data_IF_707121044559
#
_entry.id   IF_707121044559
#
_cell.length_a   1.000
_cell.length_b   1.000
_cell.length_c   1.000
_cell.angle_alpha   90.00
_cell.angle_beta   90.00
_cell.angle_gamma   90.00
#
_symmetry.space_group_name_H-M   'P 1'
#
loop_
_entity.id
_entity.type
_entity.pdbx_description
1 polymer ?
#
# COMPACT_ATOMS: atom_id res chain seq x y z
N UNK A 1 17.06 -30.74 -21.58
CA UNK A 1 16.52 -29.42 -21.15
C UNK A 1 16.02 -29.14 -19.35
N UNK A 2 17.21 -28.44 -18.95
CA UNK A 2 17.08 -27.99 -17.67
C UNK A 2 16.17 -26.97 -17.43
N UNK A 3 15.25 -27.64 -17.13
CA UNK A 3 13.74 -27.21 -15.89
C UNK A 3 14.39 -25.89 -15.31
N UNK A 4 14.37 -24.84 -15.88
CA UNK A 4 14.55 -23.27 -15.27
C UNK A 4 13.66 -23.66 -14.10
N UNK A 5 14.05 -23.44 -12.55
CA UNK A 5 13.37 -23.08 -11.55
C UNK A 5 12.82 -22.50 -11.56
N UNK A 6 11.11 -22.42 -12.04
CA UNK A 6 10.52 -21.30 -12.32
C UNK A 6 10.36 -20.05 -10.66
N UNK A 7 10.72 -19.37 -10.47
CA UNK A 7 10.64 -18.19 -9.19
C UNK A 7 9.31 -18.11 -8.97
N UNK A 8 8.58 -18.66 -9.62
CA UNK A 8 7.08 -18.27 -10.11
C UNK A 8 6.42 -19.77 -9.55
N UNK A 9 5.48 -20.20 -8.55
CA UNK A 9 4.85 -21.09 -9.03
C UNK A 9 3.21 -20.85 -9.50
N UNK A 10 3.08 -21.85 -10.80
CA UNK A 10 1.87 -20.82 -11.67
C UNK A 10 0.50 -21.08 -11.44
N UNK A 11 0.82 -22.17 -10.47
CA UNK A 11 -0.80 -22.83 -9.72
C UNK A 11 -1.09 -21.77 -8.54
N UNK A 12 -0.20 -20.37 -8.10
CA UNK A 12 -0.43 -19.91 -7.08
C UNK A 12 -0.74 -18.20 -7.76
N UNK A 13 -0.71 -18.27 -8.76
CA UNK A 13 -0.88 -16.90 -9.72
C UNK A 13 -2.22 -17.04 -9.86
N UNK A 14 -3.20 -18.02 -9.82
CA UNK A 14 -4.25 -18.51 -10.09
C UNK A 14 -4.69 -18.63 -8.77
N UNK A 15 -4.39 -18.66 -7.41
CA UNK A 15 -4.62 -19.23 -6.17
C UNK A 15 -5.59 -18.16 -5.40
N UNK A 16 -6.34 -18.77 -4.22
CA UNK A 16 -7.61 -18.38 -3.61
C UNK A 16 -7.26 -16.73 -3.13
N UNK A 17 -5.87 -16.24 -2.92
CA UNK A 17 -5.20 -14.48 -2.18
C UNK A 17 -5.73 -14.10 -3.41
N UNK A 18 -4.73 -14.30 -4.94
CA UNK A 18 -4.91 -13.34 -6.24
C UNK A 18 -6.51 -13.22 -6.50
N UNK A 19 -7.28 -14.25 -6.46
CA UNK A 19 -8.46 -14.64 -6.91
C UNK A 19 -9.19 -13.24 -6.18
N UNK A 20 -8.99 -13.12 -4.39
CA UNK A 20 -9.88 -11.96 -4.02
C UNK A 20 -9.03 -10.76 -4.17
N UNK A 21 -7.58 -10.93 -4.39
CA UNK A 21 -7.12 -9.82 -5.05
C UNK A 21 -7.42 -8.65 -5.98
N UNK A 22 -7.81 -9.49 -7.24
CA UNK A 22 -8.70 -9.15 -8.23
C UNK A 22 -10.01 -8.70 -8.24
N UNK A 23 -10.28 -9.18 -7.74
CA UNK A 23 -12.03 -8.87 -7.07
C UNK A 23 -12.27 -7.86 -6.37
N UNK A 24 -11.46 -7.93 -5.15
CA UNK A 24 -11.55 -6.55 -4.95
C UNK A 24 -11.24 -5.05 -5.83
N UNK A 25 -10.10 -5.51 -6.10
CA UNK A 25 -9.63 -4.66 -7.34
C UNK A 25 -10.70 -3.74 -8.26
N UNK A 26 -11.40 -5.04 -8.80
CA UNK A 26 -11.97 -4.56 -9.75
C UNK A 26 -13.76 -4.08 -8.99
N UNK A 27 -13.86 -4.50 -7.94
CA UNK A 27 -14.72 -3.80 -7.08
C UNK A 27 -14.71 -2.46 -6.69
N UNK A 28 -13.76 -2.50 -6.22
CA UNK A 28 -13.23 -0.97 -5.36
C UNK A 28 -12.91 0.06 -6.54
N UNK A 29 -12.62 0.09 -7.81
CA UNK A 29 -12.31 0.46 -9.22
C UNK A 29 -13.59 1.04 -9.89
N UNK A 30 -14.60 0.00 -9.66
CA UNK A 30 -16.08 0.59 -10.43
C UNK A 30 -16.55 1.02 -9.41
N UNK A 31 -16.70 1.05 -8.02
CA UNK A 31 -17.18 1.96 -7.29
C UNK A 31 -16.27 3.44 -7.62
N UNK A 32 -15.24 3.00 -7.39
CA UNK A 32 -14.67 4.78 -7.85
C UNK A 32 -14.76 5.48 -8.59
N UNK A 33 -15.02 4.46 -9.79
CA UNK A 33 -15.37 4.76 -11.67
C UNK A 33 -16.89 5.79 -11.08
N UNK A 34 -17.46 4.61 -10.52
CA UNK A 34 -19.13 5.78 -10.18
C UNK A 34 -19.05 6.78 -8.98
N UNK A 35 -18.60 6.64 -7.77
CA UNK A 35 -18.23 7.92 -7.25
C UNK A 35 -17.46 9.33 -8.14
N UNK A 36 -16.41 9.09 -8.94
CA UNK A 36 -15.72 10.47 -9.66
C UNK A 36 -17.04 10.72 -10.53
N UNK A 37 -18.12 9.70 -11.03
CA UNK A 37 -19.10 10.26 -12.08
C UNK A 37 -20.06 10.64 -11.43
N UNK A 38 -20.54 10.54 -10.37
CA UNK A 38 -21.65 11.17 -9.69
C UNK A 38 -21.58 12.02 -8.60
N UNK A 39 -20.10 11.91 -7.62
CA UNK A 39 -19.76 13.01 -6.89
C UNK A 39 -19.94 12.66 -5.49
N UNK A 40 -21.16 11.39 -5.32
CA UNK A 40 -21.60 10.84 -4.14
C UNK A 40 -20.66 10.27 -3.54
N UNK A 41 -20.39 10.96 -2.01
CA UNK A 41 -19.88 10.36 -0.99
C UNK A 41 -19.75 9.12 -0.33
N UNK A 42 -20.85 8.87 -0.70
CA UNK A 42 -21.56 7.29 0.38
C UNK A 42 -20.46 6.35 -0.47
N UNK A 43 -20.17 6.29 -2.19
CA UNK A 43 -19.82 5.26 -3.13
C UNK A 43 -18.55 5.52 -3.02
N UNK A 44 -17.65 6.60 -2.77
CA UNK A 44 -16.66 6.51 -2.46
C UNK A 44 -16.07 5.84 -0.67
N UNK A 45 -16.68 6.38 0.06
CA UNK A 45 -16.90 5.26 1.37
C UNK A 45 -16.84 3.83 1.35
N UNK A 46 -17.91 3.03 0.20
CA UNK A 46 -17.83 1.97 0.45
C UNK A 46 -16.63 1.29 -1.00
N UNK A 47 -16.01 2.13 -2.04
CA UNK A 47 -15.09 1.91 -2.71
C UNK A 47 -13.95 1.85 -1.40
N UNK A 48 -13.40 2.95 -0.62
CA UNK A 48 -12.34 2.67 0.32
C UNK A 48 -12.55 1.20 1.38
N UNK A 49 -13.89 0.95 1.93
CA UNK A 49 -14.31 0.03 2.69
C UNK A 49 -13.85 -0.91 1.78
N UNK A 50 -14.22 -1.51 0.68
CA UNK A 50 -14.27 -2.63 -0.12
C UNK A 50 -12.73 -2.77 -0.33
N UNK A 51 -11.93 -1.51 -0.82
CA UNK A 51 -10.38 -1.95 -0.87
C UNK A 51 -9.39 -2.68 0.12
N UNK A 52 -9.56 -1.69 1.12
CA UNK A 52 -8.80 -2.16 2.69
C UNK A 52 -9.40 -3.27 3.25
N UNK A 53 -10.75 -3.54 2.91
CA UNK A 53 -11.30 -5.18 3.75
C UNK A 53 -10.89 -5.90 2.58
N UNK A 54 -10.88 -6.35 1.35
CA UNK A 54 -9.93 -7.30 0.40
C UNK A 54 -8.66 -7.13 0.63
N UNK A 55 -7.93 -6.20 0.89
CA UNK A 55 -6.67 -6.21 1.17
C UNK A 55 -6.02 -7.08 2.86
N UNK A 56 -6.75 -6.82 3.61
CA UNK A 56 -6.57 -7.67 4.93
C UNK A 56 -6.95 -9.15 4.93
N UNK A 57 -8.16 -9.51 3.86
CA UNK A 57 -8.58 -10.71 3.16
C UNK A 57 -7.83 -11.50 2.51
N UNK A 58 -7.14 -11.29 1.67
CA UNK A 58 -6.44 -11.98 0.84
C UNK A 58 -5.19 -12.07 1.30
N UNK A 59 -4.49 -11.05 2.06
CA UNK A 59 -3.42 -11.18 2.85
C UNK A 59 -3.44 -12.60 4.31
N UNK A 60 -4.79 -12.62 4.78
CA UNK A 60 -5.06 -13.28 5.65
C UNK A 60 -5.12 -14.93 5.12
N UNK A 61 -5.77 -14.47 4.10
CA UNK A 61 -6.20 -16.12 3.24
C UNK A 61 -4.54 -16.63 2.79
N UNK A 62 -4.01 -16.03 2.30
CA UNK A 62 -2.79 -16.28 1.79
C UNK A 62 -1.42 -16.96 3.00
N UNK A 63 -1.91 -16.42 4.33
CA UNK A 63 -0.97 -16.93 5.26
C UNK A 63 -1.57 -18.33 5.55
N UNK A 64 -3.09 -18.20 6.10
CA UNK A 64 -3.58 -19.54 6.49
C UNK A 64 -3.23 -20.47 5.70
N UNK A 65 -3.79 -20.64 4.27
CA UNK A 65 -3.97 -21.40 3.24
C UNK A 65 -2.38 -21.59 2.93
N UNK A 66 -0.85 -21.20 3.39
CA UNK A 66 0.29 -21.24 2.58
C UNK A 66 0.36 -20.92 1.46
N UNK A 67 -0.20 -20.39 0.68
CA UNK A 67 -0.54 -20.29 -0.87
C UNK A 67 0.19 -18.70 -0.67
N UNK A 68 1.38 -17.97 -0.07
CA UNK A 68 1.89 -16.61 -0.44
C UNK A 68 2.72 -16.86 -1.00
N UNK A 69 2.79 -15.84 -1.98
CA UNK A 69 4.12 -15.71 -3.51
C UNK A 69 4.84 -14.48 -3.65
N UNK A 70 6.12 -14.43 -4.34
CA UNK A 70 6.55 -13.60 -4.49
C UNK A 70 5.37 -12.62 -5.57
N UNK A 71 4.73 -13.43 -6.54
CA UNK A 71 4.10 -12.95 -7.61
C UNK A 71 2.87 -12.06 -7.18
N UNK A 72 2.44 -12.78 -5.91
CA UNK A 72 1.10 -12.78 -5.33
C UNK A 72 1.69 -11.41 -4.55
N UNK A 73 2.79 -11.01 -3.43
CA UNK A 73 2.77 -9.82 -3.26
C UNK A 73 2.76 -8.60 -4.17
N UNK A 74 3.66 -8.85 -5.85
CA UNK A 74 3.45 -7.89 -6.39
C UNK A 74 2.44 -7.50 -6.73
N UNK A 75 1.16 -8.28 -7.35
CA UNK A 75 -0.02 -8.52 -7.46
C UNK A 75 -0.70 -7.18 -6.72
N UNK A 76 -0.54 -7.64 -5.54
CA UNK A 76 -1.18 -7.13 -4.79
C UNK A 76 -1.07 -5.56 -4.37
N UNK A 77 0.27 -5.76 -4.28
CA UNK A 77 1.07 -4.10 -4.39
C UNK A 77 0.60 -3.06 -5.61
N UNK A 78 0.48 -3.77 -6.75
CA UNK A 78 0.30 -2.72 -8.11
C UNK A 78 -1.12 -2.79 -7.90
N UNK A 79 -2.06 -3.58 -7.56
CA UNK A 79 -3.52 -3.68 -7.19
C UNK A 79 -3.99 -2.54 -6.61
N UNK A 80 -3.38 -2.76 -5.30
CA UNK A 80 -3.47 -1.17 -3.83
C UNK A 80 -2.54 0.05 -4.62
N UNK A 81 -2.19 0.36 -5.07
CA UNK A 81 -1.69 1.64 -6.01
C UNK A 81 -2.83 1.85 -7.22
N UNK A 82 -2.99 1.12 -7.66
CA UNK A 82 -4.26 1.38 -8.39
C UNK A 82 -5.71 1.52 -8.13
N UNK A 83 -6.27 0.91 -6.83
CA UNK A 83 -7.20 1.28 -6.47
C UNK A 83 -7.21 2.83 -5.54
N UNK A 84 -6.27 2.96 -4.85
CA UNK A 84 -6.00 4.01 -4.36
C UNK A 84 -5.72 5.29 -5.34
N UNK A 85 -5.23 5.12 -6.40
CA UNK A 85 -5.21 6.30 -7.20
C UNK A 85 -6.59 6.57 -7.51
N UNK A 86 -7.40 5.55 -8.33
CA UNK A 86 -8.34 5.90 -8.65
C UNK A 86 -9.88 6.54 -7.56
N UNK A 87 -9.03 6.34 -6.37
CA UNK A 87 -9.77 6.45 -5.26
C UNK A 87 -9.88 7.88 -4.83
N UNK A 88 -8.31 8.49 -5.14
CA UNK A 88 -7.89 9.31 -4.74
C UNK A 88 -8.56 10.34 -5.75
N UNK A 89 -8.35 10.06 -7.05
CA UNK A 89 -8.87 10.90 -8.33
C UNK A 89 -10.05 11.16 -7.88
N UNK A 90 -11.18 9.96 -7.53
CA UNK A 90 -12.52 10.39 -7.43
C UNK A 90 -13.27 11.26 -6.36
N UNK A 91 -12.12 11.43 -5.34
CA UNK A 91 -12.44 12.42 -3.87
C UNK A 91 -11.49 13.60 -4.42
N UNK A 92 -10.56 13.72 -5.52
CA UNK A 92 -10.85 15.24 -5.57
C UNK A 92 -11.30 15.71 -6.87
N UNK A 93 -11.73 15.27 -7.53
CA UNK A 93 -13.03 15.41 -8.65
C UNK A 93 -14.21 15.80 -7.71
N UNK A 94 -14.50 15.21 -6.47
CA UNK A 94 -15.62 15.34 -5.69
C UNK A 94 -15.46 16.89 -5.04
N UNK A 95 -14.42 16.95 -4.29
CA UNK A 95 -13.71 17.95 -3.40
C UNK A 95 -12.71 18.66 -3.59
N UNK A 96 -12.33 19.52 -4.40
CA UNK A 96 -11.37 19.91 -4.94
C UNK A 96 -10.50 21.13 -4.22
N UNK A 97 -10.50 21.04 -2.64
CA UNK A 97 -10.08 21.49 -1.62
C UNK A 97 -9.06 20.81 -1.34
N UNK A 98 -9.45 19.06 -1.54
CA UNK A 98 -8.47 18.14 -1.25
C UNK A 98 -7.80 17.68 -1.90
N UNK A 99 -7.00 18.56 -3.25
CA UNK A 99 -6.32 18.13 -3.78
C UNK A 99 -5.04 18.17 -3.71
N UNK A 100 -4.47 19.30 -2.87
CA UNK A 100 -3.27 19.78 -2.37
C UNK A 100 -2.96 18.72 -1.68
N UNK A 101 -3.47 18.22 -0.55
CA UNK A 101 -2.93 17.04 0.50
C UNK A 101 -2.86 16.04 -0.54
N UNK A 102 -3.60 14.98 -1.22
CA UNK A 102 -3.72 13.69 -1.77
C UNK A 102 -2.52 13.82 -3.34
N UNK A 103 -2.39 15.37 -3.57
CA UNK A 103 -1.17 15.46 -4.71
C UNK A 103 -0.15 14.90 -4.00
N UNK A 104 0.72 15.09 -2.70
CA UNK A 104 1.52 14.79 -1.75
C UNK A 104 1.50 13.18 -1.45
N UNK A 105 0.23 12.74 -1.15
CA UNK A 105 -0.39 11.82 -0.98
C UNK A 105 -0.14 10.51 -2.58
N UNK A 106 -0.02 11.01 -3.39
CA UNK A 106 -0.09 10.23 -4.37
C UNK A 106 1.51 9.93 -4.52
N UNK A 107 2.34 11.11 -4.97
CA UNK A 107 3.79 10.98 -4.77
C UNK A 107 4.17 10.05 -3.92
N UNK A 108 3.84 10.64 -2.57
CA UNK A 108 4.77 9.88 -1.65
C UNK A 108 4.08 8.01 -1.59
N UNK A 109 2.70 7.79 -1.81
CA UNK A 109 2.18 6.53 -1.78
C UNK A 109 2.16 5.57 -3.34
N UNK A 110 1.83 6.59 -4.34
CA UNK A 110 2.27 6.21 -5.42
C UNK A 110 3.62 5.81 -6.06
N UNK A 111 4.69 6.79 -5.91
CA UNK A 111 6.04 6.55 -6.36
C UNK A 111 6.34 5.90 -5.13
N UNK A 112 6.98 6.76 -4.28
CA UNK A 112 8.38 6.77 -2.98
C UNK A 112 7.88 5.78 -2.83
N UNK A 113 6.76 4.80 -2.22
CA UNK A 113 6.56 4.16 -1.39
C UNK A 113 6.37 2.63 -1.94
N UNK A 114 5.69 2.81 -2.91
CA UNK A 114 5.87 1.94 -3.77
C UNK A 114 6.88 1.60 -4.09
N UNK A 115 8.22 2.21 -4.68
CA UNK A 115 9.46 1.69 -5.10
C UNK A 115 10.24 1.46 -3.80
N UNK A 116 10.01 1.76 -2.28
CA UNK A 116 10.40 1.50 -0.87
C UNK A 116 9.51 -0.50 -0.42
N UNK A 117 8.45 -0.45 -1.06
CA UNK A 117 7.89 -1.99 -1.06
C UNK A 117 8.54 -2.52 -1.44
N UNK A 118 8.43 -2.48 -3.32
CA UNK A 118 9.30 -3.03 -3.65
C UNK A 118 10.72 -3.85 -4.24
N UNK A 119 11.59 -2.99 -2.79
CA UNK A 119 12.69 -3.05 -2.72
C UNK A 119 13.05 -4.34 -1.53
N UNK A 120 11.57 -5.11 -1.33
CA UNK A 120 11.69 -6.81 -1.29
C UNK A 120 12.30 -7.47 -1.91
N UNK A 121 12.13 -7.40 -3.19
CA UNK A 121 12.63 -7.89 -4.18
C UNK A 121 14.16 -8.44 -4.62
N UNK A 122 15.03 -6.78 -4.17
CA UNK A 122 16.59 -7.26 -3.80
C UNK A 122 17.02 -8.40 -2.78
N UNK A 123 16.11 -8.98 -2.21
CA UNK A 123 16.43 -10.31 -1.52
C UNK A 123 15.58 -11.23 -1.77
N UNK A 124 16.39 -12.24 -2.45
CA UNK A 124 15.86 -13.37 -2.97
C UNK A 124 15.18 -14.39 -1.99
N UNK A 125 14.98 -14.40 -0.82
CA UNK A 125 14.86 -15.25 0.56
C UNK A 125 13.58 -14.35 1.15
N UNK A 126 13.10 -12.84 0.55
CA UNK A 126 11.96 -12.12 1.34
C UNK A 126 10.68 -12.19 0.31
N UNK A 127 10.15 -12.85 0.52
CA UNK A 127 8.47 -13.24 -0.28
C UNK A 127 7.70 -12.20 -0.31
N UNK A 128 7.77 -11.06 0.45
CA UNK A 128 7.30 -9.52 0.65
C UNK A 128 7.61 -8.84 1.90
N UNK A 129 7.06 -7.32 1.88
CA UNK A 129 6.86 -6.84 2.33
C UNK A 129 6.91 -6.72 3.72
N UNK A 130 6.18 -7.97 4.55
CA UNK A 130 6.25 -8.27 5.71
C UNK A 130 7.02 -8.78 6.43
N UNK A 131 7.88 -9.08 5.29
CA UNK A 131 9.37 -10.51 5.88
C UNK A 131 10.63 -9.30 5.93
N UNK A 132 10.27 -7.96 5.91
CA UNK A 132 11.30 -6.81 5.31
C UNK A 132 12.03 -7.13 6.93
N UNK A 133 11.54 -7.22 8.45
CA UNK A 133 11.89 -7.44 9.34
C UNK A 133 13.44 -7.66 9.67
N UNK A 134 13.19 -9.40 8.53
CA UNK A 134 14.50 -9.97 8.03
C UNK A 134 15.89 -9.28 7.72
N UNK A 135 15.58 -7.76 7.25
CA UNK A 135 16.46 -6.92 6.58
C UNK A 135 16.65 -6.18 7.22
N UNK A 136 15.84 -5.19 7.68
CA UNK A 136 15.99 -4.21 8.61
C UNK A 136 14.50 -3.99 9.11
N UNK A 137 14.56 -3.94 10.65
CA UNK A 137 13.52 -4.44 11.59
C UNK A 137 13.09 -2.53 11.73
N UNK A 138 14.22 -1.29 11.67
CA UNK A 138 13.63 0.51 11.29
C UNK A 138 12.42 0.47 10.51
N UNK A 139 12.93 -0.03 9.00
CA UNK A 139 12.25 -0.08 8.08
C UNK A 139 11.07 -0.76 8.10
N UNK A 140 11.04 -1.80 8.42
CA UNK A 140 9.55 -2.51 8.55
C UNK A 140 8.56 -2.10 9.95
N UNK A 141 9.16 -1.47 10.62
CA UNK A 141 8.43 -0.67 11.71
C UNK A 141 7.74 0.84 11.33
N UNK A 142 8.35 1.01 10.84
CA UNK A 142 7.44 2.60 10.42
C UNK A 142 7.14 2.38 9.06
N UNK A 143 7.28 1.40 8.07
CA UNK A 143 6.52 0.98 7.16
C UNK A 143 5.40 -0.27 6.78
N UNK A 144 5.32 -0.89 7.38
CA UNK A 144 4.61 -2.72 7.39
C UNK A 144 4.41 -3.12 8.23
N UNK A 145 4.74 -2.45 9.62
CA UNK A 145 3.86 -3.04 10.74
C UNK A 145 2.31 -2.73 10.63
N UNK A 146 2.19 -3.57 11.44
CA UNK A 146 0.39 -3.38 11.35
C UNK A 146 -0.41 -2.06 11.72
N UNK A 147 0.30 -1.32 12.38
CA UNK A 147 -0.09 -0.30 12.66
C UNK A 147 0.65 1.07 11.60
N UNK A 148 1.58 0.97 10.88
CA UNK A 148 2.21 1.51 9.90
C UNK A 148 1.18 1.75 8.81
N UNK A 149 0.82 0.20 8.23
CA UNK A 149 0.25 0.25 7.29
C UNK A 149 -1.36 0.26 7.41
N UNK A 150 -1.96 0.38 8.45
CA UNK A 150 -2.86 1.37 8.86
C UNK A 150 -3.03 2.87 8.41
N UNK A 151 -2.37 3.10 9.06
CA UNK A 151 -2.10 4.76 9.31
C UNK A 151 -1.32 5.04 7.71
N UNK A 152 -0.75 4.30 6.77
CA UNK A 152 -0.31 5.03 5.71
C UNK A 152 -1.30 5.53 4.94
N UNK A 153 -2.45 4.45 4.60
CA UNK A 153 -3.47 5.22 3.76
C UNK A 153 -5.13 5.43 4.53
N UNK A 154 -4.90 4.92 5.84
CA UNK A 154 -6.07 5.41 6.34
C UNK A 154 -5.97 6.67 7.33
N UNK A 155 -4.88 6.64 7.78
CA UNK A 155 -4.10 8.71 8.70
C UNK A 155 -4.87 9.29 7.48
N UNK A 156 -4.49 9.62 6.18
CA UNK A 156 -4.71 10.54 4.73
C UNK A 156 -6.28 10.53 4.73
N UNK A 157 -6.97 9.54 4.77
CA UNK A 157 -8.39 9.09 4.52
C UNK A 157 -9.39 10.42 5.67
N UNK A 158 -9.19 9.49 7.07
CA UNK A 158 -9.62 10.05 7.90
C UNK A 158 -9.18 11.37 8.53
N UNK A 159 -7.89 12.14 8.10
CA UNK A 159 -8.02 13.61 8.24
C UNK A 159 -8.53 14.25 6.92
N UNK A 160 -8.77 14.18 5.78
CA UNK A 160 -10.11 14.59 4.55
C UNK A 160 -11.34 14.46 5.21
N UNK A 161 -11.69 13.23 6.18
CA UNK A 161 -13.19 13.63 6.26
C UNK A 161 -13.21 13.96 7.79
N UNK A 162 -12.12 14.26 8.48
CA UNK A 162 -12.18 15.18 9.49
C UNK A 162 -12.42 16.74 9.04
N UNK A 163 -11.28 17.46 8.30
CA UNK A 163 -11.01 18.65 8.14
C UNK A 163 -12.69 19.06 7.19
N UNK A 164 -13.53 17.97 6.54
CA UNK A 164 -14.54 18.63 5.81
C UNK A 164 -15.52 18.90 6.59
N UNK A 165 -15.63 18.09 8.00
CA UNK A 165 -16.62 18.64 9.40
C UNK A 165 -15.81 19.41 10.55
N UNK A 166 -14.61 20.30 10.14
CA UNK A 166 -13.93 21.00 11.35
C UNK A 166 -13.42 22.01 10.90
N UNK A 167 -13.74 22.27 9.22
CA UNK A 167 -12.83 23.33 8.72
C UNK A 167 -11.62 23.23 9.27
N UNK A 168 -10.33 22.39 9.64
CA UNK A 168 -9.27 21.79 10.11
C UNK A 168 -8.06 21.88 8.69
N UNK A 169 -8.31 22.51 7.58
CA UNK A 169 -7.60 22.10 6.09
C UNK A 169 -6.10 21.93 6.74
N UNK A 170 -5.63 22.39 7.34
CA UNK A 170 -4.20 22.23 7.68
C UNK A 170 -4.02 20.47 7.59
N UNK A 171 -4.55 19.97 8.77
CA UNK A 171 -4.36 18.66 9.22
C UNK A 171 -3.83 17.64 8.01
N UNK A 172 -5.09 17.48 6.88
CA UNK A 172 -4.29 16.62 5.68
C UNK A 172 -2.95 16.58 5.34
N UNK A 173 -2.66 18.20 5.30
CA UNK A 173 -1.34 18.68 5.04
C UNK A 173 -0.42 17.95 5.68
N UNK A 174 -0.90 18.33 7.20
CA UNK A 174 0.21 17.66 8.49
C UNK A 174 0.66 15.99 8.20
N UNK A 175 -0.61 15.65 7.73
CA UNK A 175 -0.37 13.91 7.50
C UNK A 175 -0.01 13.72 6.69
N UNK A 176 0.04 13.85 5.62
CA UNK A 176 0.26 13.76 3.91
C UNK A 176 2.13 14.10 3.93
N UNK A 177 2.53 15.20 4.46
CA UNK A 177 4.17 15.43 4.73
C UNK A 177 4.72 14.46 5.74
N UNK A 178 3.82 14.46 6.67
CA UNK A 178 4.50 13.15 7.84
C UNK A 178 4.49 12.04 7.20
N UNK A 179 3.79 11.35 6.75
CA UNK A 179 4.07 10.15 5.99
C UNK A 179 5.17 10.20 4.53
N UNK A 180 5.04 11.35 3.98
CA UNK A 180 6.23 11.64 3.13
C UNK A 180 7.42 12.08 3.82
N UNK A 181 7.76 12.34 4.68
CA UNK A 181 8.96 12.41 5.63
C UNK A 181 9.55 10.74 6.15
N UNK A 182 8.31 10.02 6.89
CA UNK A 182 8.71 8.55 6.83
C UNK A 182 9.13 7.89 6.12
N UNK A 183 8.80 8.03 4.30
CA UNK A 183 8.54 7.34 3.41
C UNK A 183 10.51 8.18 3.04
N UNK A 184 10.66 9.47 2.99
CA UNK A 184 12.07 9.78 2.32
C UNK A 184 13.22 9.32 3.36
N UNK A 185 12.78 9.27 4.47
CA UNK A 185 13.81 8.79 6.07
C UNK A 185 14.53 7.23 5.92
N UNK A 186 13.17 6.14 5.30
CA UNK A 186 13.33 5.04 4.96
C UNK A 186 14.10 4.65 4.02
N UNK A 187 13.77 5.27 2.47
CA UNK A 187 14.41 5.13 1.54
C UNK A 187 15.54 5.51 1.60
N UNK A 188 16.34 7.12 2.45
CA UNK A 188 17.36 6.98 2.51
C UNK A 188 18.19 6.27 3.45
N UNK A 189 17.71 5.16 4.51
CA UNK A 189 18.47 4.62 5.02
C UNK A 189 18.30 3.27 4.70
N UNK A 190 17.54 2.99 3.77
CA UNK A 190 17.98 1.92 2.50
C UNK A 190 19.39 2.41 1.83
N UNK A 191 18.73 2.95 1.37
CA UNK A 191 20.18 3.91 0.08
C UNK A 191 21.42 3.75 0.94
N UNK A 192 21.48 3.90 2.13
CA UNK A 192 22.88 3.89 2.98
C UNK A 192 23.09 2.31 3.25
N UNK A 193 21.86 1.32 3.45
CA UNK A 193 22.53 0.22 3.50
C UNK A 193 23.09 -0.14 2.36
N UNK A 194 22.17 -0.55 1.14
CA UNK A 194 22.71 -0.83 -0.25
C UNK A 194 24.11 0.14 -0.57
N UNK A 195 24.40 1.18 -0.33
CA UNK A 195 25.87 1.45 -0.35
C UNK A 195 26.97 1.55 0.46
N UNK A 196 26.62 0.56 1.79
CA UNK A 196 27.58 -0.19 2.82
C UNK A 196 27.49 0.89 3.55
N UNK A 197 26.89 2.09 3.44
CA UNK A 197 26.92 3.32 4.57
C UNK A 197 26.68 2.68 6.27
N UNK A 198 26.07 2.04 6.12
CA UNK A 198 25.09 1.84 7.37
C UNK A 198 25.46 0.18 7.20
N UNK A 199 25.23 -0.73 8.45
CA UNK A 199 24.79 -1.90 8.58
C UNK A 199 23.43 -1.55 8.61
N UNK A 200 22.66 -2.62 8.05
CA UNK A 200 21.11 -3.53 7.99
C UNK A 200 21.14 -4.27 9.85
N UNK A 201 19.83 -3.84 9.95
CA UNK A 201 19.31 -4.48 11.76
C UNK A 201 18.20 -5.29 11.58
N UNK A 202 18.51 -6.38 10.85
CA UNK A 202 17.57 -7.85 11.36
C UNK A 202 16.85 -7.61 12.27
N UNK A 203 15.57 -8.07 12.58
CA UNK A 203 14.72 -8.59 13.74
C UNK A 203 14.57 -9.80 13.99
N UNK A 204 13.36 -10.10 14.53
CA UNK A 204 12.70 -11.35 14.72
C UNK A 204 11.29 -10.57 14.19
N UNK A 205 10.26 -12.06 14.33
CA UNK A 205 8.79 -11.84 13.96
C UNK A 205 8.12 -11.15 15.07
N UNK A 206 7.76 -9.87 15.39
CA UNK A 206 6.79 -10.06 16.43
C UNK A 206 5.28 -9.65 16.55
#
# INVERSE_FOLDING_TARGET
>A
MTSTPLAVRPALLLGVPNRITLIRTVIAMTLATYAFSTGELLWLVIGYVSYWFGDSLDGWVARIRNEESLSGAVFDVVCDRACSFLLAAAFMATYPDTIGPLAIYLVQFGVLDTMLTFSFLLWPWVLSPNYFYKVDRPIYVWNWSKPAKALNTGAVVVSLVVAGQTDAHWLPYAVAVAALLVKVVSSYRLVQILSGRRAAAPGEAR
#
